data_IF_485781530996
#
_entry.id   IF_485781530996
#
_cell.length_a   1.000
_cell.length_b   1.000
_cell.length_c   1.000
_cell.angle_alpha   90.00
_cell.angle_beta   90.00
_cell.angle_gamma   90.00
#
_symmetry.space_group_name_H-M   'P 1'
#
loop_
_entity.id
_entity.type
_entity.pdbx_description
1 polymer ?
#
# COMPACT_ATOMS: atom_id res chain seq x y z
N UNK A 1 -37.65 18.95 -6.18
CA UNK A 1 -38.05 20.05 -5.80
C UNK A 1 -36.75 21.22 -5.79
N UNK A 2 -37.49 22.59 -6.70
CA UNK A 2 -35.94 23.38 -6.87
C UNK A 2 -36.46 24.10 -5.08
N UNK A 3 -35.55 25.29 -4.66
CA UNK A 3 -35.63 26.60 -3.69
C UNK A 3 -35.31 27.43 -4.84
N UNK A 4 -36.47 28.40 -4.92
CA UNK A 4 -36.39 29.33 -5.11
C UNK A 4 -35.52 30.80 -4.58
N UNK A 5 -34.76 31.32 -5.56
CA UNK A 5 -34.26 32.61 -5.68
C UNK A 5 -34.76 33.70 -5.38
N UNK A 6 -34.96 34.37 -4.03
CA UNK A 6 -36.04 35.98 -4.79
C UNK A 6 -34.40 36.31 -4.64
N UNK A 7 -34.31 37.81 -5.32
CA UNK A 7 -33.27 38.64 -5.84
C UNK A 7 -33.83 39.94 -5.07
N UNK A 8 -33.05 40.32 -4.03
CA UNK A 8 -33.17 41.94 -3.46
C UNK A 8 -31.81 42.59 -3.85
N UNK A 9 -31.98 43.76 -4.85
CA UNK A 9 -30.56 44.43 -5.75
C UNK A 9 -30.70 45.56 -4.59
N UNK A 10 -28.75 45.46 -4.59
CA UNK A 10 -28.03 46.33 -3.16
C UNK A 10 -27.83 48.04 -3.54
N UNK A 11 -27.19 48.58 -2.26
CA UNK A 11 -26.34 49.46 -2.24
C UNK A 11 -24.73 48.81 -1.96
N UNK A 12 -23.79 49.39 -2.39
CA UNK A 12 -22.10 49.21 -2.18
C UNK A 12 -21.87 49.61 -0.91
N UNK A 13 -20.00 49.68 -0.44
CA UNK A 13 -19.18 48.81 -1.26
C UNK A 13 -18.40 47.25 -0.83
N UNK A 14 -18.33 46.79 -2.26
CA UNK A 14 -18.04 45.44 -2.46
C UNK A 14 -16.59 45.15 -1.83
N UNK A 15 -16.40 44.35 -0.78
CA UNK A 15 -15.24 44.01 -0.30
C UNK A 15 -15.59 42.55 -1.05
N UNK A 16 -14.91 41.90 -2.28
CA UNK A 16 -15.58 40.42 -2.59
C UNK A 16 -14.20 39.81 -2.04
N UNK A 17 -14.27 39.42 -0.88
CA UNK A 17 -13.07 37.99 -0.59
C UNK A 17 -13.92 36.94 -1.10
N UNK A 18 -12.82 36.59 -2.02
CA UNK A 18 -12.72 35.27 -3.02
C UNK A 18 -12.16 34.66 -1.41
N UNK A 19 -13.03 33.91 -0.92
CA UNK A 19 -12.22 32.70 -0.65
C UNK A 19 -11.44 31.93 -1.32
N UNK A 20 -10.51 31.83 -1.53
CA UNK A 20 -9.15 30.52 -2.35
C UNK A 20 -10.46 29.55 -1.98
N UNK A 21 -10.96 28.80 -2.70
CA UNK A 21 -11.18 27.63 -2.70
C UNK A 21 -9.85 26.89 -2.60
N UNK A 22 -9.30 26.34 -1.78
CA UNK A 22 -8.21 25.59 -1.48
C UNK A 22 -8.86 24.25 -2.31
N UNK A 23 -8.88 24.43 -3.41
CA UNK A 23 -9.02 22.70 -4.21
C UNK A 23 -7.59 22.21 -4.14
N UNK A 24 -7.91 20.89 -3.06
CA UNK A 24 -7.00 20.19 -2.92
C UNK A 24 -6.45 19.48 -4.04
N UNK A 25 -5.18 19.81 -4.16
CA UNK A 25 -4.62 19.27 -5.26
C UNK A 25 -4.07 17.83 -4.79
N UNK A 26 -5.26 16.61 -5.22
CA UNK A 26 -5.35 15.52 -5.51
C UNK A 26 -3.80 14.98 -5.06
N UNK A 27 -3.06 15.14 -4.73
CA UNK A 27 -1.87 14.46 -4.92
C UNK A 27 -1.67 13.41 -5.48
N UNK A 28 -1.72 13.30 -7.02
CA UNK A 28 -1.34 11.47 -7.42
C UNK A 28 -0.81 11.09 -6.52
N UNK A 29 -1.11 9.57 -6.73
CA UNK A 29 0.02 8.48 -5.38
C UNK A 29 0.93 8.55 -6.27
N UNK A 30 2.17 8.98 -6.03
CA UNK A 30 3.46 9.22 -6.69
C UNK A 30 3.83 7.35 -6.59
N UNK A 31 4.15 6.57 -7.05
CA UNK A 31 4.53 5.09 -7.06
C UNK A 31 6.04 5.52 -7.26
N UNK A 32 6.56 4.94 -6.02
CA UNK A 32 8.06 4.41 -6.13
C UNK A 32 8.34 3.39 -6.62
N UNK A 33 8.08 2.48 -6.42
CA UNK A 33 8.46 1.34 -6.85
C UNK A 33 7.50 0.22 -7.12
N UNK A 34 7.66 -0.86 -8.50
CA UNK A 34 6.73 -1.63 -9.04
C UNK A 34 8.14 -2.81 -9.06
N UNK A 35 7.03 -4.11 -8.29
CA UNK A 35 7.42 -5.50 -8.61
C UNK A 35 6.46 -6.04 -9.97
N UNK A 36 6.63 -6.99 -10.63
CA UNK A 36 5.65 -7.82 -11.26
C UNK A 36 6.21 -9.73 -10.98
N UNK A 37 5.48 -10.21 -10.64
CA UNK A 37 5.61 -11.91 -9.97
C UNK A 37 4.41 -12.16 -10.92
N UNK A 38 5.12 -13.60 -11.64
CA UNK A 38 4.59 -14.22 -12.73
C UNK A 38 4.52 -15.82 -11.98
N UNK A 39 3.33 -15.90 -11.32
CA UNK A 39 3.04 -17.12 -10.01
C UNK A 39 3.32 -18.43 -11.46
N UNK A 40 2.57 -18.77 -12.63
CA UNK A 40 2.84 -19.68 -13.25
C UNK A 40 3.84 -20.03 -14.02
N UNK A 41 5.03 -19.01 -14.19
CA UNK A 41 6.28 -19.34 -14.18
C UNK A 41 7.62 -20.12 -12.85
N UNK A 42 7.04 -19.74 -12.17
CA UNK A 42 7.72 -20.35 -10.58
C UNK A 42 7.52 -21.77 -10.94
N UNK A 43 8.75 -22.15 -10.31
CA UNK A 43 8.79 -23.69 -10.27
C UNK A 43 7.80 -24.50 -9.58
N UNK A 44 7.35 -25.49 -9.30
CA UNK A 44 6.60 -26.39 -8.89
C UNK A 44 6.96 -26.54 -7.79
N UNK A 45 8.17 -26.58 -6.97
CA UNK A 45 8.31 -26.47 -5.42
C UNK A 45 8.03 -25.61 -4.66
N UNK A 46 8.04 -24.24 -5.53
CA UNK A 46 7.88 -22.41 -4.75
C UNK A 46 6.49 -22.53 -4.45
N UNK A 47 6.20 -22.89 -3.18
CA UNK A 47 5.05 -23.23 -2.59
C UNK A 47 3.95 -21.47 -2.31
N UNK A 48 4.84 -20.82 -1.59
CA UNK A 48 4.82 -19.52 -1.43
C UNK A 48 5.94 -18.70 -2.08
N UNK A 49 5.42 -17.12 -1.78
CA UNK A 49 6.53 -16.15 -1.92
C UNK A 49 6.17 -14.98 -1.35
N UNK A 50 6.65 -14.75 -0.09
CA UNK A 50 6.50 -12.96 0.94
C UNK A 50 6.80 -12.02 0.21
N UNK A 51 5.98 -11.18 0.44
CA UNK A 51 6.16 -9.78 -0.35
C UNK A 51 6.72 -8.95 1.11
N UNK A 52 7.51 -8.51 1.23
CA UNK A 52 8.13 -7.44 2.47
C UNK A 52 8.38 -6.34 1.81
N UNK A 53 7.92 -5.14 2.95
CA UNK A 53 8.84 -4.03 2.43
C UNK A 53 9.70 -3.58 3.88
N UNK A 54 10.84 -2.73 3.79
CA UNK A 54 12.25 -2.82 4.79
C UNK A 54 12.34 -1.16 4.67
N UNK A 55 12.71 -0.83 6.04
CA UNK A 55 13.10 0.59 5.58
C UNK A 55 14.69 0.42 5.81
N UNK A 56 15.81 1.19 5.11
CA UNK A 56 16.77 1.40 5.26
C UNK A 56 17.47 1.73 6.87
N UNK A 57 18.22 0.82 7.18
CA UNK A 57 18.75 0.70 8.40
C UNK A 57 19.49 1.95 8.85
N UNK A 58 20.34 2.37 8.00
CA UNK A 58 21.00 3.84 7.88
C UNK A 58 20.03 5.18 7.89
N UNK A 59 18.71 4.87 7.39
CA UNK A 59 18.52 6.01 7.37
C UNK A 59 17.55 6.77 9.09
N UNK A 60 17.58 5.93 10.14
CA UNK A 60 16.80 6.37 11.08
C UNK A 60 15.21 5.77 10.99
N UNK A 61 14.49 5.63 9.65
CA UNK A 61 13.28 5.98 9.16
C UNK A 61 12.59 4.16 10.11
N UNK A 62 11.06 4.06 9.89
CA UNK A 62 10.65 2.85 10.22
C UNK A 62 9.36 3.34 9.40
N UNK A 63 8.68 1.74 9.82
CA UNK A 63 7.43 2.03 8.73
C UNK A 63 6.34 2.63 9.40
N UNK A 64 6.06 3.32 10.23
CA UNK A 64 5.32 4.77 10.62
C UNK A 64 5.61 5.45 10.04
N UNK A 65 6.91 5.77 8.95
CA UNK A 65 6.96 6.93 8.14
C UNK A 65 6.01 6.43 6.72
N UNK A 66 5.78 5.54 6.11
CA UNK A 66 5.33 4.92 4.86
C UNK A 66 3.53 5.43 5.72
N UNK A 67 3.21 6.40 5.79
CA UNK A 67 2.02 7.58 5.67
C UNK A 67 1.23 6.44 4.12
N UNK A 68 1.26 6.29 3.11
CA UNK A 68 0.81 6.15 1.95
C UNK A 68 1.15 4.60 1.46
N UNK A 69 1.82 3.79 1.78
CA UNK A 69 2.44 2.59 0.94
C UNK A 69 0.96 1.65 0.38
N UNK A 70 1.00 1.42 -0.48
CA UNK A 70 -0.20 0.68 -1.14
C UNK A 70 0.27 -0.25 -2.03
N UNK A 71 -0.54 -1.79 -1.70
CA UNK A 71 0.18 -3.14 -2.98
C UNK A 71 -0.94 -3.15 -3.47
N UNK A 72 -0.56 -2.70 -5.08
CA UNK A 72 -1.42 -2.98 -5.87
C UNK A 72 -0.91 -4.76 -7.05
N UNK A 73 -2.02 -5.73 -6.56
CA UNK A 73 -1.61 -6.43 -7.19
C UNK A 73 -3.07 -6.96 -8.43
N UNK A 74 -2.13 -6.85 -9.87
CA UNK A 74 -2.84 -6.82 -11.14
C UNK A 74 -3.03 -8.29 -11.27
N UNK A 75 -4.27 -8.78 -11.01
CA UNK A 75 -4.12 -10.31 -11.68
C UNK A 75 -5.16 -9.48 -12.84
N UNK A 76 -5.17 -10.72 -14.44
CA UNK A 76 -5.74 -10.21 -15.42
C UNK A 76 -7.42 -10.16 -15.33
N UNK A 77 -7.72 -10.39 -14.12
CA UNK A 77 -9.20 -9.92 -13.47
C UNK A 77 -8.80 -8.44 -11.89
N UNK A 78 -8.67 -7.47 -12.95
CA UNK A 78 -8.70 -6.26 -12.10
C UNK A 78 -8.85 -6.40 -10.57
N UNK A 79 -8.22 -7.40 -8.89
CA UNK A 79 -8.37 -7.39 -7.87
C UNK A 79 -7.12 -5.96 -7.51
N UNK A 80 -7.57 -5.28 -6.86
CA UNK A 80 -6.66 -4.01 -6.16
C UNK A 80 -7.02 -4.62 -5.02
N UNK A 81 -5.40 -4.87 -4.19
CA UNK A 81 -5.65 -4.70 -2.83
C UNK A 81 -4.97 -3.30 -2.23
N UNK A 82 -5.23 -3.21 -1.29
CA UNK A 82 -4.32 -1.97 -0.41
C UNK A 82 -4.21 -2.00 0.79
N UNK A 83 -2.88 -1.92 1.52
CA UNK A 83 -2.08 -2.18 2.72
C UNK A 83 -1.91 -1.05 3.25
N UNK A 84 -1.73 -0.40 4.43
CA UNK A 84 -1.52 0.74 4.63
C UNK A 84 -0.96 0.36 6.10
N UNK A 85 0.34 0.22 6.16
CA UNK A 85 1.06 -0.52 7.04
C UNK A 85 0.75 0.36 8.60
N UNK A 86 0.58 -0.15 10.01
CA UNK A 86 0.54 0.53 10.94
C UNK A 86 1.14 1.50 11.11
N UNK A 87 1.13 2.53 11.89
CA UNK A 87 2.30 3.41 12.48
C UNK A 87 2.91 3.27 13.62
N UNK A 88 3.64 1.90 13.80
CA UNK A 88 4.01 1.59 14.57
C UNK A 88 5.80 2.11 14.17
N UNK A 89 6.44 3.33 15.83
CA UNK A 89 7.52 3.25 15.42
C UNK A 89 8.91 2.21 15.56
N UNK A 90 8.62 1.33 16.14
CA UNK A 90 9.54 0.12 16.18
C UNK A 90 9.55 -0.66 15.20
N UNK A 91 8.67 -0.76 14.33
CA UNK A 91 9.02 -1.55 13.16
C UNK A 91 9.70 -1.10 12.13
N UNK A 92 10.73 -2.12 11.99
CA UNK A 92 11.53 -1.60 10.46
C UNK A 92 11.28 -2.42 9.38
N UNK A 93 10.91 -3.46 9.66
CA UNK A 93 10.62 -4.15 8.35
C UNK A 93 9.26 -4.90 8.42
N UNK A 94 8.46 -5.17 7.31
CA UNK A 94 7.09 -6.01 7.06
C UNK A 94 6.77 -6.42 6.21
N UNK A 95 6.73 -7.49 6.48
CA UNK A 95 5.39 -8.54 5.40
C UNK A 95 4.01 -8.38 5.55
N UNK A 96 3.61 -7.70 4.03
CA UNK A 96 2.63 -7.05 4.04
C UNK A 96 1.54 -8.19 2.94
N UNK A 97 2.28 -9.17 2.84
CA UNK A 97 1.28 -10.01 1.41
C UNK A 97 2.01 -11.30 1.02
N UNK A 98 1.74 -12.13 1.54
CA UNK A 98 2.31 -13.68 0.82
C UNK A 98 1.17 -14.10 -0.14
N UNK A 99 1.83 -14.52 -1.24
CA UNK A 99 1.01 -15.14 -2.39
C UNK A 99 1.69 -16.96 -2.18
N UNK A 100 0.04 -17.44 -1.73
CA UNK A 100 0.52 -19.29 -1.84
C UNK A 100 0.32 -20.16 -2.64
N UNK A 101 1.03 -21.17 -2.93
CA UNK A 101 0.02 -22.38 -4.24
C UNK A 101 -0.85 -22.88 -3.08
N UNK A 102 -2.20 -23.37 -3.94
CA UNK A 102 -3.19 -24.09 -3.49
C UNK A 102 -3.75 -24.71 -4.16
N UNK A 103 -4.40 -25.84 -3.66
CA UNK A 103 -4.91 -26.76 -4.89
C UNK A 103 -6.48 -26.44 -4.63
N UNK A 104 -7.40 -26.07 -5.74
CA UNK A 104 -8.61 -25.78 -5.66
C UNK A 104 -9.62 -26.58 -6.82
N UNK A 105 -10.50 -27.64 -6.38
CA UNK A 105 -11.38 -28.14 -7.48
C UNK A 105 -9.71 -29.12 -8.57
N UNK A 106 -8.95 -29.43 -7.57
CA UNK A 106 -7.96 -30.23 -7.99
C UNK A 106 -6.90 -29.55 -9.03
N UNK A 107 -7.28 -28.09 -9.36
CA UNK A 107 -5.96 -27.35 -10.40
C UNK A 107 -5.07 -26.86 -9.16
N UNK A 108 -3.93 -26.51 -9.49
CA UNK A 108 -3.13 -25.40 -8.98
C UNK A 108 -3.80 -24.09 -9.20
N UNK A 109 -3.72 -23.50 -7.53
CA UNK A 109 -4.38 -21.82 -7.68
C UNK A 109 -3.20 -20.53 -6.84
N UNK A 110 -2.97 -19.78 -6.69
CA UNK A 110 -2.57 -18.71 -5.92
C UNK A 110 -3.48 -18.37 -5.36
N UNK A 111 -2.76 -18.14 -3.75
CA UNK A 111 -4.40 -17.58 -3.73
C UNK A 111 -3.43 -16.48 -2.46
N UNK A 112 -3.63 -15.44 -2.30
CA UNK A 112 -2.97 -13.81 -1.44
C UNK A 112 -3.36 -14.21 -0.13
N UNK A 113 -2.47 -13.86 0.64
CA UNK A 113 -2.79 -13.59 2.31
C UNK A 113 -2.04 -12.48 2.65
N UNK A 114 -3.12 -11.64 3.49
CA UNK A 114 -2.74 -9.94 4.19
C UNK A 114 -2.27 -10.53 5.58
N UNK A 115 -1.18 -10.11 5.85
CA UNK A 115 -0.77 -10.79 7.05
C UNK A 115 -0.71 -9.17 8.01
N UNK A 116 0.89 -8.22 7.35
CA UNK A 116 0.32 -7.42 7.92
C UNK A 116 1.86 -7.75 8.96
N UNK A 117 2.74 -8.60 9.18
CA UNK A 117 3.32 -8.51 10.13
C UNK A 117 5.23 -7.99 10.72
N UNK A 118 5.27 -7.47 11.71
CA UNK A 118 6.25 -6.38 11.58
C UNK A 118 7.48 -7.35 12.27
N UNK A 119 8.89 -6.28 12.05
CA UNK A 119 9.63 -6.71 12.73
C UNK A 119 10.65 -5.60 12.93
N UNK A 120 11.07 -5.64 14.26
CA UNK A 120 11.99 -4.48 15.13
C UNK A 120 13.12 -4.48 14.77
N UNK A 121 14.11 -5.92 14.06
CA UNK A 121 15.45 -5.14 13.87
C UNK A 121 15.37 -5.32 12.17
N UNK A 122 14.65 -5.02 11.41
CA UNK A 122 14.92 -4.99 10.48
C UNK A 122 14.57 -5.61 9.68
N UNK A 123 15.67 -5.69 8.27
CA UNK A 123 15.67 -6.54 7.17
C UNK A 123 15.99 -7.94 7.67
N UNK A 124 17.29 -8.43 8.41
CA UNK A 124 17.89 -9.11 9.06
C UNK A 124 17.06 -10.04 9.21
N UNK A 125 16.10 -9.54 10.22
CA UNK A 125 15.58 -10.27 11.64
C UNK A 125 14.47 -11.20 10.61
N UNK A 126 13.81 -10.54 9.39
CA UNK A 126 12.71 -10.98 8.60
C UNK A 126 13.69 -12.35 7.82
N UNK A 127 14.84 -11.99 7.21
CA UNK A 127 15.30 -12.81 6.52
C UNK A 127 15.35 -14.48 7.48
N UNK A 128 16.21 -14.08 8.39
CA UNK A 128 16.26 -15.07 9.55
C UNK A 128 14.69 -15.88 9.31
N UNK A 129 13.63 -15.36 10.31
CA UNK A 129 12.58 -15.78 9.95
C UNK A 129 11.50 -16.34 8.79
N UNK A 130 12.29 -16.33 7.72
CA UNK A 130 12.02 -16.76 6.02
C UNK A 130 12.92 -17.89 6.23
N UNK A 131 14.35 -17.94 7.09
CA UNK A 131 15.38 -18.72 6.61
C UNK A 131 16.54 -18.69 6.10
N UNK A 132 16.47 -17.63 5.62
CA UNK A 132 17.58 -16.60 4.50
C UNK A 132 18.49 -16.19 5.58
N UNK A 133 20.22 -16.07 4.98
CA UNK A 133 20.98 -15.82 5.82
C UNK A 133 21.61 -14.63 4.80
N UNK A 134 21.85 -13.19 5.43
CA UNK A 134 22.13 -12.59 4.68
C UNK A 134 23.58 -12.57 4.93
N UNK A 135 24.36 -11.77 4.06
CA UNK A 135 25.68 -12.44 3.62
C UNK A 135 26.42 -10.77 3.29
#
# INVERSE_FOLDING_TARGET
MPAYCQAETPPPPAVHRCKHSEETRQARPRRVERATLRPAALPPHIQRVTIAITMDTDSGLTCGALTHAALHINRATQAAWTFQPPSDPHIRAMVIAELYRHTTHNQPTWKLRALGQGWSHGLGSLARAHGVTLT
#
